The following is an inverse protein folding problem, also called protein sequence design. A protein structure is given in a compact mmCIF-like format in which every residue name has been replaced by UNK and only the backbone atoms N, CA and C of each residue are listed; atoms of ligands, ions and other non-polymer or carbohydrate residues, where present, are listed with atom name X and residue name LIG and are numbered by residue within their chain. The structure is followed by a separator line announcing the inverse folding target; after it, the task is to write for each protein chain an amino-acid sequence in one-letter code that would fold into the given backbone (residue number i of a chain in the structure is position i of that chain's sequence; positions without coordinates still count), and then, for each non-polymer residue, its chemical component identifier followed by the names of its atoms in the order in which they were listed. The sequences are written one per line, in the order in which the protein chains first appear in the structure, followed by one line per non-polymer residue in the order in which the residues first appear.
data_IF_100277336161
#
_entry.id   IF_100277336161
#
_cell.length_a   1.000
_cell.length_b   1.000
_cell.length_c   1.000
_cell.angle_alpha   90.00
_cell.angle_beta   90.00
_cell.angle_gamma   90.00
#
_symmetry.space_group_name_H-M   'P 1'
#
loop_
_entity.id
_entity.type
_entity.pdbx_description
1 polymer ?
#
# COMPACT_ATOMS: atom_id res chain seq x y z
N UNK A 1 40.24 -21.38 23.61
CA UNK A 1 39.21 -22.27 23.78
C UNK A 1 38.18 -21.55 24.85
N UNK A 2 37.03 -20.69 23.98
CA UNK A 2 36.57 -20.59 22.96
C UNK A 2 34.96 -21.63 22.83
N UNK A 3 34.24 -20.43 23.15
CA UNK A 3 32.72 -20.70 22.62
C UNK A 3 32.32 -20.70 24.14
N UNK A 4 30.70 -19.61 24.23
CA UNK A 4 30.11 -18.93 22.80
C UNK A 4 29.43 -17.79 23.85
N UNK A 5 29.67 -16.08 24.01
CA UNK A 5 28.73 -14.97 23.99
C UNK A 5 27.73 -14.94 22.96
N UNK A 6 26.77 -15.33 23.51
CA UNK A 6 25.76 -15.68 22.32
C UNK A 6 23.74 -15.71 22.67
N UNK A 7 23.63 -15.55 23.60
CA UNK A 7 22.37 -16.19 24.29
C UNK A 7 21.75 -15.10 25.25
N UNK A 8 22.35 -13.69 24.61
CA UNK A 8 21.60 -12.21 25.63
C UNK A 8 21.17 -10.89 24.32
N UNK A 9 20.89 -11.51 23.44
CA UNK A 9 20.48 -10.20 22.50
C UNK A 9 19.13 -10.33 21.51
N UNK A 10 18.03 -10.37 22.16
CA UNK A 10 16.66 -9.95 21.22
C UNK A 10 15.66 -9.76 22.54
N UNK A 11 15.59 -9.49 23.64
CA UNK A 11 14.31 -9.10 24.63
C UNK A 11 14.18 -7.72 24.28
N UNK A 12 12.90 -7.58 23.63
CA UNK A 12 12.15 -5.98 24.00
C UNK A 12 12.58 -4.83 22.97
N UNK A 13 12.68 -5.34 21.98
CA UNK A 13 11.65 -4.42 20.84
C UNK A 13 10.35 -4.15 20.50
N UNK A 14 9.96 -3.71 21.64
CA UNK A 14 8.22 -2.93 21.89
C UNK A 14 8.33 -2.53 20.72
N UNK A 15 7.07 -3.08 19.44
CA UNK A 15 6.93 -2.19 17.99
C UNK A 15 6.27 -1.39 19.18
N UNK A 16 6.22 0.09 19.11
CA UNK A 16 5.62 1.38 18.84
C UNK A 16 5.07 1.00 17.83
N UNK A 17 4.04 0.32 17.87
CA UNK A 17 2.64 1.01 16.31
C UNK A 17 2.50 2.68 16.34
N UNK A 18 3.30 2.89 15.15
CA UNK A 18 2.70 4.11 15.01
C UNK A 18 1.54 4.09 15.35
N UNK A 19 1.12 5.20 16.39
CA UNK A 19 -0.03 5.51 16.46
C UNK A 19 -0.83 6.30 15.80
N UNK A 20 -2.05 6.23 15.07
CA UNK A 20 -2.77 6.27 13.95
C UNK A 20 -2.67 7.92 14.05
N UNK A 21 -2.15 8.58 13.47
CA UNK A 21 -2.02 9.89 14.25
C UNK A 21 -3.46 10.59 14.06
N UNK A 22 -3.97 11.25 15.30
CA UNK A 22 -5.48 11.10 14.86
C UNK A 22 -6.18 12.31 14.30
N UNK A 23 -4.57 13.12 13.90
CA UNK A 23 -4.62 14.52 12.70
C UNK A 23 -4.54 14.26 11.47
N UNK A 24 -4.52 12.77 10.68
CA UNK A 24 -4.15 12.47 9.19
C UNK A 24 -5.50 12.67 8.75
N UNK A 25 -5.60 14.04 8.23
CA UNK A 25 -6.72 14.64 7.54
C UNK A 25 -6.77 14.32 6.09
N UNK A 26 -5.74 13.34 5.26
CA UNK A 26 -5.46 13.05 4.12
C UNK A 26 -6.88 12.38 3.37
N UNK A 27 -6.99 12.62 2.40
CA UNK A 27 -8.49 11.80 1.54
C UNK A 27 -8.46 10.53 1.55
N UNK A 28 -9.55 10.15 1.88
CA UNK A 28 -9.16 8.47 1.85
C UNK A 28 -10.09 8.18 0.64
N UNK A 29 -10.00 6.68 0.98
CA UNK A 29 -10.95 5.64 -0.27
C UNK A 29 -12.26 5.20 0.30
N UNK A 30 -13.18 6.69 0.31
CA UNK A 30 -14.86 5.89 0.85
C UNK A 30 -15.52 5.89 -0.19
N UNK A 31 -15.13 5.74 -1.75
CA UNK A 31 -16.02 5.66 -2.59
C UNK A 31 -15.77 4.96 -3.95
N UNK A 32 -16.32 4.04 -4.50
CA UNK A 32 -15.48 3.85 -6.02
C UNK A 32 -15.01 4.59 -7.06
N UNK A 33 -15.40 5.74 -6.77
CA UNK A 33 -15.46 6.82 -7.98
C UNK A 33 -13.49 7.00 -7.67
N UNK A 34 -13.13 7.30 -6.37
CA UNK A 34 -11.58 7.19 -5.93
C UNK A 34 -10.96 5.96 -6.51
N UNK A 35 -11.46 4.82 -6.59
CA UNK A 35 -11.15 3.92 -6.71
C UNK A 35 -10.56 3.94 -8.76
N UNK A 36 -11.66 4.08 -8.98
CA UNK A 36 -11.91 4.37 -10.68
C UNK A 36 -11.10 5.59 -10.64
N UNK A 37 -10.37 6.77 -10.29
CA UNK A 37 -9.22 7.70 -10.50
C UNK A 37 -8.18 6.74 -10.12
N UNK A 38 -8.25 6.12 -9.76
CA UNK A 38 -7.00 5.35 -9.16
C UNK A 38 -6.30 3.93 -10.41
N UNK A 39 -7.34 3.25 -10.72
CA UNK A 39 -7.42 2.27 -11.77
C UNK A 39 -7.14 3.27 -13.54
N UNK A 40 -7.80 4.64 -13.49
CA UNK A 40 -7.20 5.94 -14.19
C UNK A 40 -5.71 5.88 -14.56
N UNK A 41 -4.96 6.60 -13.40
CA UNK A 41 -4.18 6.56 -13.30
C UNK A 41 -3.11 5.03 -13.66
N UNK A 42 -3.57 3.88 -12.91
CA UNK A 42 -3.00 2.75 -13.38
C UNK A 42 -2.86 2.38 -15.21
N UNK A 43 -3.97 2.69 -15.42
CA UNK A 43 -4.01 2.50 -16.88
C UNK A 43 -3.52 3.25 -17.62
N UNK A 44 -2.53 4.33 -17.14
CA UNK A 44 -1.60 5.43 -18.00
C UNK A 44 0.12 4.66 -18.33
N UNK A 45 -0.29 3.03 -17.26
CA UNK A 45 0.87 2.36 -17.19
C UNK A 45 1.00 1.49 -18.14
N UNK A 46 -0.14 0.44 -18.16
CA UNK A 46 -0.68 -0.53 -18.91
C UNK A 46 -1.60 -0.85 -19.37
N UNK A 47 -1.85 0.16 -19.94
CA UNK A 47 -3.25 0.29 -20.76
C UNK A 47 -4.73 -0.59 -20.32
N UNK A 48 -4.55 -1.17 -19.10
CA UNK A 48 -5.47 -1.85 -18.69
C UNK A 48 -6.92 -1.46 -18.98
N UNK A 49 -8.08 -1.92 -19.36
CA UNK A 49 -9.72 -1.78 -18.75
C UNK A 49 -9.78 -1.06 -17.48
N UNK A 50 -10.91 0.15 -17.58
CA UNK A 50 -11.58 0.23 -16.29
C UNK A 50 -12.78 0.52 -16.41
N UNK A 51 -14.06 0.13 -15.58
CA UNK A 51 -14.77 0.59 -15.82
C UNK A 51 -16.01 0.16 -14.24
N UNK A 52 -16.88 0.52 -13.83
CA UNK A 52 -17.70 0.38 -12.75
C UNK A 52 -17.13 -1.07 -12.17
N UNK A 53 -17.53 -1.97 -12.75
CA UNK A 53 -17.02 -3.28 -12.20
C UNK A 53 -15.72 -3.31 -11.08
N UNK A 54 -14.66 -2.56 -12.04
CA UNK A 54 -13.30 -2.95 -11.87
C UNK A 54 -12.74 -1.77 -11.03
N UNK A 55 -14.04 -0.60 -10.84
CA UNK A 55 -13.62 0.65 -9.39
C UNK A 55 -14.14 -0.15 -8.58
N UNK A 56 -15.46 -0.94 -8.43
CA UNK A 56 -16.16 -1.38 -7.42
C UNK A 56 -15.05 -2.81 -6.81
N UNK A 57 -14.19 -3.39 -7.91
CA UNK A 57 -13.80 -4.54 -6.98
C UNK A 57 -12.42 -4.36 -6.08
N UNK A 58 -12.24 -2.89 -7.22
CA UNK A 58 -10.84 -1.92 -6.19
C UNK A 58 -11.22 -1.57 -5.14
N UNK A 59 -12.27 -0.77 -5.15
CA UNK A 59 -12.64 -0.04 -4.13
C UNK A 59 -13.21 -0.80 -2.65
N UNK A 60 -13.36 -2.25 -2.78
CA UNK A 60 -13.68 -3.45 -1.70
C UNK A 60 -12.52 -3.56 -1.39
N UNK A 61 -11.13 -3.77 -2.08
CA UNK A 61 -10.17 -4.13 -1.73
C UNK A 61 -9.14 -3.12 -0.80
N UNK A 62 -9.47 -1.72 -1.06
CA UNK A 62 -8.79 -0.47 -0.62
C UNK A 62 -9.35 0.99 -0.09
N UNK A 63 -10.50 0.19 0.37
CA UNK A 63 -11.59 0.72 1.26
C UNK A 63 -10.73 1.52 2.78
N UNK A 64 -10.91 2.32 2.99
CA UNK A 64 -9.91 3.61 3.88
C UNK A 64 -8.57 3.72 3.95
N UNK A 65 -7.70 3.21 2.71
CA UNK A 65 -6.29 3.20 2.65
C UNK A 65 -6.64 5.03 1.37
N UNK A 66 -5.45 5.77 2.09
CA UNK A 66 -5.02 7.13 1.88
C UNK A 66 -4.60 7.21 0.32
N UNK A 67 -5.79 7.89 -0.59
CA UNK A 67 -5.24 7.81 -2.02
C UNK A 67 -3.94 8.35 -2.56
N UNK A 68 -3.53 9.12 -1.49
CA UNK A 68 -2.00 9.96 -2.03
C UNK A 68 -1.28 8.46 -2.00
N UNK A 69 -1.37 7.79 -0.93
CA UNK A 69 -0.12 6.49 -0.31
C UNK A 69 -0.91 5.39 -1.61
N UNK A 70 -1.80 5.31 -1.53
CA UNK A 70 -1.94 4.34 -3.03
C UNK A 70 -1.97 4.55 -4.10
N UNK A 71 -2.22 6.35 -4.79
CA UNK A 71 -1.25 6.48 -6.00
C UNK A 71 0.34 6.43 -5.74
N UNK A 72 1.00 6.55 -4.95
CA UNK A 72 2.33 6.53 -4.52
C UNK A 72 3.05 5.18 -4.69
N UNK A 73 2.26 4.14 -4.39
CA UNK A 73 1.99 2.61 -4.25
C UNK A 73 2.44 2.23 -5.86
N UNK A 74 1.52 2.73 -6.21
CA UNK A 74 1.39 2.35 -7.89
C UNK A 74 2.37 2.79 -8.95
N UNK A 75 2.50 4.24 -8.43
CA UNK A 75 3.70 4.57 -9.14
C UNK A 75 5.16 4.06 -8.76
N UNK A 76 5.56 3.63 -7.57
CA UNK A 76 7.03 2.64 -6.91
C UNK A 76 6.60 1.61 -7.51
N UNK A 77 5.39 0.64 -7.93
CA UNK A 77 5.18 -0.38 -8.72
C UNK A 77 5.89 -0.28 -9.46
N UNK A 78 5.12 0.34 -10.62
CA UNK A 78 6.02 0.58 -11.62
C UNK A 78 7.20 1.13 -12.37
N UNK A 79 8.12 1.45 -11.20
CA UNK A 79 9.45 2.05 -11.22
C UNK A 79 10.53 0.58 -11.01
N UNK A 80 9.64 -0.69 -10.08
CA UNK A 80 10.29 -1.61 -10.40
C UNK A 80 10.40 -2.73 -10.72
N UNK A 81 8.95 -2.70 -11.19
CA UNK A 81 8.04 -4.11 -12.19
C UNK A 81 7.09 -3.47 -13.22
N UNK A 82 7.45 -4.22 -14.23
CA UNK A 82 6.71 -4.26 -15.44
C UNK A 82 5.18 -5.14 -15.47
N UNK A 83 5.16 -5.54 -14.47
CA UNK A 83 3.35 -6.61 -14.80
C UNK A 83 2.50 -5.26 -13.75
N UNK A 84 1.34 -5.42 -14.79
CA UNK A 84 0.11 -4.90 -13.84
C UNK A 84 0.24 -5.23 -12.34
N UNK A 85 0.29 -2.98 -11.90
CA UNK A 85 -0.42 -3.44 -10.78
C UNK A 85 -1.55 -4.03 -10.05
N UNK A 86 -1.75 -4.72 -8.94
CA UNK A 86 -3.37 -5.26 -8.24
C UNK A 86 -3.79 -4.47 -6.98
N UNK A 87 -4.62 -4.53 -6.69
CA UNK A 87 -4.71 -3.82 -5.19
C UNK A 87 -3.86 -4.75 -3.97
N UNK A 88 -4.05 -5.87 -3.98
CA UNK A 88 -2.45 -6.50 -2.84
C UNK A 88 -1.26 -5.83 -3.19
N UNK A 89 -0.96 -5.70 -4.06
CA UNK A 89 0.69 -4.83 -4.21
C UNK A 89 0.60 -3.95 -3.87
N UNK A 90 -0.30 -2.96 -3.84
CA UNK A 90 -0.73 -1.58 -3.43
C UNK A 90 -0.49 -1.71 -2.02
N UNK A 91 -1.48 -2.92 -0.88
CA UNK A 91 -1.96 -2.84 0.11
C UNK A 91 -0.15 -3.15 0.58
N UNK A 92 0.55 -4.33 -0.05
CA UNK A 92 1.76 -4.61 0.57
C UNK A 92 3.10 -3.27 0.40
N UNK A 93 2.70 -2.34 -0.90
CA UNK A 93 3.56 -1.00 -1.05
C UNK A 93 3.41 -0.58 0.50
N UNK A 94 2.28 -0.36 0.93
CA UNK A 94 2.01 0.56 1.80
C UNK A 94 2.31 0.14 3.44
N UNK A 95 1.81 -0.85 3.68
CA UNK A 95 2.34 -2.14 4.18
C UNK A 95 3.83 -1.97 4.78
N UNK A 96 4.53 -2.55 3.65
CA UNK A 96 5.49 -3.17 3.06
C UNK A 96 6.61 -1.76 3.37
N UNK A 97 6.88 -0.49 3.53
CA UNK A 97 7.41 0.99 3.32
C UNK A 97 8.01 0.61 4.94
N UNK A 98 7.73 -0.15 5.75
CA UNK A 98 8.71 -0.33 7.05
C UNK A 98 10.09 -0.99 6.60
N UNK A 99 10.78 -0.74 5.82
CA UNK A 99 11.90 -1.53 5.91
C UNK A 99 13.24 -0.54 5.30
#
# INVERSE_FOLDING_TARGET
MGATDGDQARAGQAITQAVPNASDRRPRITEPSHALALLTWAAGFDGRERGRFEADAWFAALEGVVIEDARAAITEHYRRSRYPVMPADVVDHIEGGEQ
#
